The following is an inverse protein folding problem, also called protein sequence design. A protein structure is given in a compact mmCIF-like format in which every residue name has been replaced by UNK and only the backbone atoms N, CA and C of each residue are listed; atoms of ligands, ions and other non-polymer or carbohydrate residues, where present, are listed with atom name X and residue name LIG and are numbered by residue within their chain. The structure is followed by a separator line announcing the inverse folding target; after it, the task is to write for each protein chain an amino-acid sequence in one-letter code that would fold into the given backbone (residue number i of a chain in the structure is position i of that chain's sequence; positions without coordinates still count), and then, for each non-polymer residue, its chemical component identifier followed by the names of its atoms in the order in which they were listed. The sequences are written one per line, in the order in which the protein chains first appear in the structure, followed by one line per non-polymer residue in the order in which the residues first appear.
data_IF_717851236526
#
_entry.id   IF_717851236526
#
_cell.length_a   1.000
_cell.length_b   1.000
_cell.length_c   1.000
_cell.angle_alpha   90.00
_cell.angle_beta   90.00
_cell.angle_gamma   90.00
#
_symmetry.space_group_name_H-M   'P 1'
#
loop_
_entity.id
_entity.type
_entity.pdbx_description
1 polymer ?
#
# COMPACT_ATOMS: atom_id res chain seq x y z
N UNK A 1 -27.30 -39.33 -13.33
CA UNK A 1 -26.40 -39.46 -12.50
C UNK A 1 -26.34 -37.77 -11.93
N UNK A 2 -27.25 -37.98 -10.66
CA UNK A 2 -26.66 -36.33 -9.53
C UNK A 2 -25.36 -36.37 -9.69
N UNK A 3 -25.12 -34.52 -9.46
CA UNK A 3 -23.86 -33.91 -9.35
C UNK A 3 -23.54 -34.31 -7.38
N UNK A 4 -22.21 -34.77 -7.17
CA UNK A 4 -21.97 -34.93 -5.84
C UNK A 4 -22.08 -33.39 -5.43
N UNK A 5 -22.55 -33.60 -4.36
CA UNK A 5 -22.47 -32.20 -3.23
C UNK A 5 -21.59 -31.61 -2.91
N UNK A 6 -20.31 -32.21 -2.65
CA UNK A 6 -19.58 -32.00 -2.27
C UNK A 6 -18.48 -31.39 -3.60
N UNK A 7 -18.82 -31.64 -4.34
CA UNK A 7 -18.36 -31.17 -6.22
C UNK A 7 -18.77 -29.72 -6.11
N UNK A 8 -20.20 -29.81 -6.38
CA UNK A 8 -21.20 -28.53 -5.98
C UNK A 8 -20.10 -27.75 -5.15
N UNK A 9 -20.27 -27.70 -4.11
CA UNK A 9 -20.00 -26.71 -2.95
C UNK A 9 -18.31 -25.82 -3.59
N UNK A 10 -17.26 -27.40 -3.72
CA UNK A 10 -15.98 -26.49 -4.19
C UNK A 10 -15.85 -25.58 -5.57
N UNK A 11 -16.73 -26.06 -6.40
CA UNK A 11 -17.27 -25.25 -7.34
C UNK A 11 -17.50 -23.94 -7.25
N UNK A 12 -18.37 -24.05 -6.61
CA UNK A 12 -19.19 -22.33 -6.08
C UNK A 12 -18.42 -21.55 -5.18
N UNK A 13 -17.61 -22.54 -4.16
CA UNK A 13 -16.73 -21.41 -3.76
C UNK A 13 -15.56 -20.91 -4.41
N UNK A 14 -14.89 -21.36 -5.47
CA UNK A 14 -14.04 -21.51 -6.50
C UNK A 14 -14.37 -19.96 -7.26
N UNK A 15 -15.88 -20.37 -7.61
CA UNK A 15 -15.88 -19.36 -8.66
C UNK A 15 -16.42 -18.18 -7.60
N UNK A 16 -16.96 -17.82 -6.51
CA UNK A 16 -17.25 -16.90 -5.46
C UNK A 16 -15.64 -16.28 -5.23
N UNK A 17 -14.78 -17.24 -5.61
CA UNK A 17 -12.94 -16.24 -4.76
C UNK A 17 -12.96 -15.54 -5.80
N UNK A 18 -13.07 -16.32 -7.18
CA UNK A 18 -12.94 -15.26 -8.46
C UNK A 18 -13.14 -14.14 -8.51
N UNK A 19 -15.05 -14.29 -8.46
CA UNK A 19 -15.66 -13.42 -8.54
C UNK A 19 -15.43 -11.78 -7.19
N UNK A 20 -14.77 -12.26 -6.23
CA UNK A 20 -14.64 -11.38 -5.32
C UNK A 20 -13.20 -10.65 -5.41
N UNK A 21 -12.24 -11.28 -6.37
CA UNK A 21 -10.91 -11.03 -6.69
C UNK A 21 -11.37 -9.90 -8.06
N UNK A 22 -11.87 -10.44 -8.98
CA UNK A 22 -12.84 -9.52 -9.89
C UNK A 22 -13.55 -8.26 -9.27
N UNK A 23 -14.25 -8.88 -8.20
CA UNK A 23 -15.30 -7.20 -7.59
C UNK A 23 -13.94 -6.04 -6.89
N UNK A 24 -12.95 -6.42 -6.60
CA UNK A 24 -11.98 -5.70 -5.60
C UNK A 24 -11.25 -4.76 -6.77
N UNK A 25 -10.45 -5.90 -7.75
CA UNK A 25 -9.50 -5.40 -8.61
C UNK A 25 -10.44 -4.35 -9.36
N UNK A 26 -11.50 -4.44 -9.65
CA UNK A 26 -12.38 -3.88 -10.66
C UNK A 26 -13.08 -2.36 -10.45
N UNK A 27 -13.68 -2.66 -8.45
CA UNK A 27 -13.38 -1.29 -8.76
C UNK A 27 -12.81 -0.47 -8.22
N UNK A 28 -11.66 -1.01 -7.72
CA UNK A 28 -10.13 -0.15 -7.14
C UNK A 28 -9.17 0.47 -8.87
N UNK A 29 -9.30 -0.38 -9.88
CA UNK A 29 -9.35 0.72 -10.94
C UNK A 29 -10.53 1.57 -11.41
N UNK A 30 -11.78 0.97 -11.18
CA UNK A 30 -12.80 1.66 -11.70
C UNK A 30 -12.89 3.07 -11.05
N UNK A 31 -12.49 2.69 -10.19
CA UNK A 31 -12.21 4.10 -8.49
C UNK A 31 -10.85 5.05 -8.58
N UNK A 32 -10.07 4.56 -9.81
CA UNK A 32 -9.31 5.57 -10.36
C UNK A 32 -8.53 5.77 -11.43
N UNK A 33 -9.10 5.06 -12.57
CA UNK A 33 -8.48 4.95 -13.74
C UNK A 33 -9.98 6.19 -14.66
N UNK A 34 -10.68 6.67 -14.17
CA UNK A 34 -11.89 7.37 -14.53
C UNK A 34 -12.43 8.23 -13.49
N UNK A 35 -11.46 8.94 -12.56
CA UNK A 35 -12.16 10.13 -12.18
C UNK A 35 -12.32 11.46 -12.75
N UNK A 36 -13.57 12.10 -12.20
CA UNK A 36 -14.06 13.15 -12.65
C UNK A 36 -14.83 13.55 -11.54
N UNK A 37 -15.12 15.02 -11.82
CA UNK A 37 -15.83 15.98 -10.69
C UNK A 37 -17.26 16.69 -10.65
N UNK A 38 -18.08 16.51 -10.10
CA UNK A 38 -19.19 17.45 -10.38
C UNK A 38 -18.94 18.90 -9.01
N UNK A 39 -19.51 20.02 -9.96
CA UNK A 39 -19.07 21.19 -9.30
C UNK A 39 -20.20 21.58 -8.77
N UNK A 40 -20.23 22.20 -7.39
CA UNK A 40 -21.20 23.20 -6.80
C UNK A 40 -20.87 24.35 -6.28
N UNK A 41 -22.11 25.13 -6.39
CA UNK A 41 -21.36 26.66 -5.54
C UNK A 41 -20.58 26.66 -4.36
N UNK A 42 -20.45 25.99 -3.84
CA UNK A 42 -19.54 25.52 -2.44
C UNK A 42 -18.88 24.65 -2.03
N UNK A 43 -18.68 23.69 -2.99
CA UNK A 43 -17.92 22.45 -2.78
C UNK A 43 -17.97 21.55 -4.05
N UNK A 44 -17.34 20.67 -4.16
CA UNK A 44 -17.04 19.64 -5.51
C UNK A 44 -16.92 17.99 -4.72
N UNK A 45 -17.23 17.12 -5.48
CA UNK A 45 -17.30 16.10 -5.51
C UNK A 45 -16.75 15.49 -7.11
N UNK A 46 -15.31 15.12 -6.21
CA UNK A 46 -14.64 14.03 -6.92
C UNK A 46 -14.40 12.53 -6.83
N UNK A 47 -15.07 12.25 -7.83
CA UNK A 47 -15.40 10.03 -7.68
C UNK A 47 -14.68 9.93 -9.11
N UNK A 48 -15.14 8.26 -9.51
CA UNK A 48 -14.53 7.29 -10.57
C UNK A 48 -15.32 6.53 -10.44
N UNK A 49 -15.48 6.44 -12.34
CA UNK A 49 -16.23 4.88 -12.52
C UNK A 49 -16.11 4.72 -14.07
N UNK A 50 -16.51 3.73 -14.44
CA UNK A 50 -16.08 3.87 -16.15
C UNK A 50 -16.87 4.73 -16.44
N UNK A 51 -16.96 5.86 -17.37
CA UNK A 51 -17.20 6.91 -18.33
C UNK A 51 -17.14 7.85 -19.22
N UNK A 52 -18.05 7.23 -19.91
CA UNK A 52 -17.62 7.87 -21.31
C UNK A 52 -17.90 9.41 -21.46
N UNK A 53 -17.03 10.45 -21.54
CA UNK A 53 -16.98 12.00 -21.59
C UNK A 53 -18.27 12.34 -22.85
N UNK A 54 -18.69 13.32 -22.32
CA UNK A 54 -19.81 13.90 -22.95
C UNK A 54 -18.66 14.74 -24.26
N UNK A 55 -19.35 15.05 -25.30
CA UNK A 55 -18.97 15.92 -26.58
C UNK A 55 -18.09 17.24 -25.81
N UNK A 56 -18.48 17.62 -25.11
CA UNK A 56 -17.51 19.00 -24.64
C UNK A 56 -16.77 18.83 -23.29
N UNK A 57 -16.94 17.56 -22.90
CA UNK A 57 -15.49 16.58 -21.89
C UNK A 57 -16.32 16.78 -20.63
N UNK A 58 -17.71 16.82 -20.58
CA UNK A 58 -18.01 17.12 -19.69
C UNK A 58 -18.61 15.67 -18.96
N UNK A 59 -19.00 15.69 -17.67
CA UNK A 59 -19.56 14.16 -17.48
C UNK A 59 -21.08 14.26 -17.73
N UNK A 60 -21.14 13.22 -18.27
CA UNK A 60 -22.81 13.24 -18.83
C UNK A 60 -24.31 12.66 -17.86
N UNK A 61 -24.01 12.23 -16.91
CA UNK A 61 -24.57 12.09 -16.30
C UNK A 61 -24.57 12.61 -14.60
N UNK A 62 -25.53 12.77 -13.61
CA UNK A 62 -25.51 13.34 -12.51
C UNK A 62 -26.30 12.07 -11.29
N UNK A 63 -25.65 12.47 -10.25
CA UNK A 63 -25.79 11.38 -9.18
C UNK A 63 -27.20 12.46 -8.25
N UNK A 64 -28.31 11.27 -7.40
CA UNK A 64 -29.06 11.94 -6.25
C UNK A 64 -28.06 11.99 -5.05
N UNK A 65 -28.68 12.67 -3.80
CA UNK A 65 -28.09 12.67 -2.77
C UNK A 65 -27.48 12.25 -2.09
N UNK A 66 -28.24 10.51 -2.18
CA UNK A 66 -27.95 9.37 -1.16
C UNK A 66 -26.42 8.78 -1.46
N UNK A 67 -26.18 8.73 -3.27
CA UNK A 67 -25.18 8.01 -3.79
C UNK A 67 -24.21 9.44 -3.71
N UNK A 68 -24.22 10.45 -3.70
CA UNK A 68 -23.15 11.51 -3.48
C UNK A 68 -22.79 11.27 -1.60
N UNK A 69 -23.62 11.11 -1.17
CA UNK A 69 -23.24 11.03 0.49
C UNK A 69 -22.33 9.29 0.50
N UNK A 70 -22.82 8.29 -0.18
CA UNK A 70 -22.31 6.72 -0.16
C UNK A 70 -20.74 7.16 -0.97
N UNK A 71 -20.52 8.20 -1.53
CA UNK A 71 -19.37 8.30 -1.92
C UNK A 71 -18.44 9.33 -1.23
N UNK A 72 -18.70 10.02 -0.32
CA UNK A 72 -18.30 10.38 0.61
C UNK A 72 -17.57 9.82 1.23
N UNK A 73 -18.91 8.85 2.11
CA UNK A 73 -18.70 7.73 3.04
C UNK A 73 -17.24 6.72 3.11
N UNK A 74 -17.46 6.84 1.65
CA UNK A 74 -16.12 5.45 1.07
C UNK A 74 -15.10 6.12 1.02
N UNK A 75 -14.85 7.49 0.18
CA UNK A 75 -13.68 8.34 0.35
C UNK A 75 -13.38 8.62 1.54
N UNK A 76 -13.84 9.23 2.99
CA UNK A 76 -13.27 9.18 4.31
C UNK A 76 -12.85 7.84 4.32
N UNK A 77 -13.88 6.51 4.53
CA UNK A 77 -13.03 5.58 4.87
C UNK A 77 -11.68 4.72 4.44
N UNK A 78 -11.47 5.08 3.00
CA UNK A 78 -9.93 5.29 2.15
C UNK A 78 -8.62 6.38 2.97
N UNK A 79 -9.23 7.68 2.99
CA UNK A 79 -8.27 8.25 3.28
C UNK A 79 -7.75 7.78 4.74
N UNK A 80 -8.71 7.35 6.23
CA UNK A 80 -8.48 6.96 7.05
C UNK A 80 -7.49 5.64 6.69
N UNK A 81 -8.02 4.74 6.13
CA UNK A 81 -6.92 3.46 5.74
C UNK A 81 -5.68 3.94 5.22
N UNK A 82 -5.62 4.71 4.42
CA UNK A 82 -4.42 4.88 3.70
C UNK A 82 -4.16 5.87 5.10
N UNK A 83 -4.12 6.69 5.59
CA UNK A 83 -3.51 7.29 6.73
C UNK A 83 -2.73 6.32 7.80
N UNK A 84 -3.71 5.24 8.15
CA UNK A 84 -3.49 3.99 8.99
C UNK A 84 -2.39 3.16 8.21
N UNK A 85 -2.57 2.65 7.04
CA UNK A 85 -1.27 2.00 6.54
C UNK A 85 0.58 3.12 6.25
N UNK A 86 -0.06 4.16 6.02
CA UNK A 86 1.00 5.19 6.23
C UNK A 86 1.40 5.75 7.66
N UNK A 87 0.85 5.02 8.69
CA UNK A 87 1.87 5.32 9.85
C UNK A 87 2.25 4.04 10.44
N UNK A 88 1.66 2.64 9.97
CA UNK A 88 2.15 1.49 10.02
C UNK A 88 3.85 1.31 9.26
N UNK A 89 3.52 1.70 8.26
CA UNK A 89 4.82 1.73 7.09
C UNK A 89 5.50 2.23 7.73
N UNK A 90 5.44 3.74 8.09
CA UNK A 90 6.34 4.42 8.55
C UNK A 90 6.66 3.95 9.84
N UNK A 91 6.18 3.58 11.31
CA UNK A 91 6.54 2.68 12.40
C UNK A 91 7.62 1.21 12.33
N UNK A 92 6.81 0.65 10.87
CA UNK A 92 7.76 -0.40 10.44
C UNK A 92 9.34 -0.10 10.05
N UNK A 93 9.23 1.08 9.18
CA UNK A 93 10.66 1.38 8.68
C UNK A 93 11.50 1.86 9.81
N UNK A 94 10.74 2.52 10.78
CA UNK A 94 11.61 3.22 12.08
C UNK A 94 12.27 1.80 13.05
N UNK A 95 11.17 0.97 12.99
CA UNK A 95 11.78 -0.29 13.74
C UNK A 95 12.60 -1.24 12.78
N UNK A 96 12.66 -0.89 11.68
CA UNK A 96 14.16 -1.62 10.52
C UNK A 96 15.34 -1.37 11.21
N UNK A 97 15.10 0.63 11.37
CA UNK A 97 16.40 1.21 11.69
C UNK A 97 16.77 0.43 13.28
N UNK A 98 16.34 -0.07 13.89
CA UNK A 98 16.81 -0.44 14.93
C UNK A 98 16.96 -2.20 15.37
N UNK A 99 16.16 -2.81 14.44
CA UNK A 99 16.71 -4.10 14.29
C UNK A 99 17.49 -4.30 13.54
N UNK A 100 18.16 -3.77 12.31
CA UNK A 100 19.51 -3.75 11.78
C UNK A 100 20.56 -3.84 12.71
N UNK A 101 20.98 -5.04 12.33
CA UNK A 101 22.34 -4.89 13.77
C UNK A 101 23.66 -4.53 12.45
N UNK A 102 23.79 -3.62 13.19
CA UNK A 102 25.31 -2.78 12.97
C UNK A 102 26.17 -3.74 12.76
N UNK A 103 26.34 -4.65 12.21
CA UNK A 103 27.93 -5.03 11.60
C UNK A 103 29.05 -3.99 11.49
N UNK A 104 29.37 -3.91 12.70
CA UNK A 104 30.87 -3.33 12.68
C UNK A 104 31.91 -4.25 12.19
N UNK A 105 32.73 -4.47 11.26
CA UNK A 105 33.54 -4.57 10.41
C UNK A 105 34.95 -4.19 11.41
N UNK A 106 35.16 -4.37 12.84
CA UNK A 106 36.05 -3.58 13.10
C UNK A 106 37.33 -4.61 12.25
N UNK A 107 38.22 -3.35 11.20
CA UNK A 107 39.56 -3.80 11.02
C UNK A 107 40.24 -3.91 12.39
N UNK A 108 40.92 -4.82 12.41
CA UNK A 108 41.95 -5.26 13.48
C UNK A 108 42.92 -5.40 12.62
N UNK A 109 43.79 -4.64 12.61
CA UNK A 109 45.15 -4.66 12.20
C UNK A 109 46.11 -5.61 13.25
N UNK A 110 46.48 -6.41 12.99
CA UNK A 110 47.67 -7.46 13.85
C UNK A 110 48.69 -6.61 13.43
N UNK A 111 48.95 -5.67 14.21
CA UNK A 111 50.46 -5.15 14.25
C UNK A 111 51.30 -6.19 15.23
N UNK A 112 51.98 -7.24 14.30
CA UNK A 112 52.81 -8.17 15.31
C UNK A 112 53.72 -7.22 14.85
N UNK A 113 54.68 -5.75 15.61
CA UNK A 113 55.77 -6.00 15.50
C UNK A 113 56.75 -6.85 16.60
N UNK A 114 57.04 -8.02 15.52
CA UNK A 114 58.56 -8.62 16.25
C UNK A 114 59.86 -7.78 16.17
N UNK A 115 59.91 -7.05 16.97
CA UNK A 115 60.55 -6.23 17.02
C UNK A 115 60.92 -5.52 18.49
N UNK A 116 60.60 -6.31 19.33
CA UNK A 116 60.87 -5.82 20.88
C UNK A 116 63.28 -5.90 20.92
N UNK A 117 63.44 -5.02 20.22
CA UNK A 117 64.62 -4.40 20.58
C UNK A 117 65.01 -3.94 22.03
N UNK A 118 65.65 -4.87 23.23
CA UNK A 118 65.48 -4.32 24.39
C UNK A 118 66.12 -2.65 24.10
N UNK A 119 65.89 -1.57 25.40
CA UNK A 119 65.99 -0.32 25.25
C UNK A 119 67.88 -0.67 25.61
N UNK A 120 68.60 0.18 25.19
CA UNK A 120 70.64 -0.15 25.42
C UNK A 120 70.79 0.14 26.92
N UNK A 121 70.97 -1.00 27.43
CA UNK A 121 71.39 -0.63 28.49
C UNK A 121 72.68 0.12 28.90
N UNK A 122 72.67 1.52 29.30
CA UNK A 122 73.86 2.05 29.77
C UNK A 122 74.22 1.89 31.12
N UNK A 123 75.57 1.50 31.70
CA UNK A 123 75.77 1.51 33.20
C UNK A 123 76.77 2.62 32.83
N UNK A 124 76.64 3.42 33.97
CA UNK A 124 78.00 4.61 34.52
C UNK A 124 78.66 4.51 35.34
#
# INVERSE_FOLDING_TARGET
MCPNREHVKSIFTTIAKYLLIVLFVSYYVGGTAFTHTHYFPTYSITHSHPFLPGADGLPHHTHNSSAFNTIEELDDIMMEAAALCLTLVTAWVLLSVFIQQHKYITPVRSVRNISLRAPPFCIK
#
